data_IF_083312192108
#
_entry.id   IF_083312192108
#
_cell.length_a   1.000
_cell.length_b   1.000
_cell.length_c   1.000
_cell.angle_alpha   90.00
_cell.angle_beta   90.00
_cell.angle_gamma   90.00
#
_symmetry.space_group_name_H-M   'P 1'
#
loop_
_entity.id
_entity.type
_entity.pdbx_description
1 polymer ?
#
# COMPACT_ATOMS: atom_id res chain seq x y z
N UNK A 1 -5.25 -19.64 0.55
CA UNK A 1 -4.34 -19.02 -0.67
C UNK A 1 -3.60 -17.92 -0.11
N UNK A 2 -2.43 -17.57 0.02
CA UNK A 2 -2.17 -16.50 0.05
C UNK A 2 -1.89 -14.66 -0.82
N UNK A 3 -1.90 -13.91 -0.18
CA UNK A 3 -2.31 -12.62 -1.40
C UNK A 3 -1.13 -12.53 -2.19
N UNK A 4 0.28 -13.52 -1.31
CA UNK A 4 1.74 -12.91 -2.07
C UNK A 4 1.85 -14.31 -3.44
N UNK A 5 1.21 -15.50 -2.99
CA UNK A 5 1.10 -16.57 -4.13
C UNK A 5 0.11 -15.95 -4.93
N UNK A 6 -1.02 -15.29 -4.60
CA UNK A 6 -1.59 -14.94 -5.79
C UNK A 6 -0.94 -13.63 -6.93
N UNK A 7 0.06 -12.65 -6.49
CA UNK A 7 0.74 -12.18 -6.98
C UNK A 7 1.47 -12.37 -7.82
N UNK A 8 2.38 -13.65 -7.14
CA UNK A 8 3.28 -14.87 -8.00
C UNK A 8 2.88 -15.04 -9.23
N UNK A 9 1.55 -15.82 -9.12
CA UNK A 9 0.77 -17.05 -9.87
C UNK A 9 0.64 -15.82 -11.09
N UNK A 10 -0.20 -14.86 -11.15
CA UNK A 10 -0.61 -13.83 -12.08
C UNK A 10 0.91 -13.09 -13.19
N UNK A 11 1.94 -12.58 -11.69
CA UNK A 11 3.03 -12.51 -12.55
C UNK A 11 3.71 -13.59 -13.71
N UNK A 12 3.84 -14.44 -13.51
CA UNK A 12 4.27 -15.58 -14.18
C UNK A 12 3.79 -15.26 -15.21
N UNK A 13 2.24 -15.27 -15.25
CA UNK A 13 1.24 -15.32 -16.51
C UNK A 13 1.69 -13.87 -17.42
N UNK A 14 2.41 -12.96 -16.83
CA UNK A 14 3.10 -11.71 -17.49
C UNK A 14 1.80 -10.39 -17.16
N UNK A 15 1.29 -10.98 -15.98
CA UNK A 15 -0.27 -10.23 -15.27
C UNK A 15 0.91 -9.31 -14.73
N UNK A 16 0.75 -7.54 -14.92
CA UNK A 16 1.43 -6.57 -13.98
C UNK A 16 -0.32 -5.92 -13.19
N UNK A 17 0.32 -6.41 -11.92
CA UNK A 17 -0.48 -5.43 -10.82
C UNK A 17 -0.29 -4.02 -9.87
N UNK A 18 -0.56 -3.25 -10.14
CA UNK A 18 -0.31 -2.24 -9.29
C UNK A 18 -1.65 -1.34 -8.33
N UNK A 19 -1.22 -0.11 -7.66
CA UNK A 19 -2.50 0.64 -7.30
C UNK A 19 -2.23 2.03 -7.88
N UNK A 20 -3.17 2.79 -7.98
CA UNK A 20 -2.95 4.03 -8.54
C UNK A 20 -4.10 4.56 -8.02
N UNK A 21 -4.41 5.60 -7.34
CA UNK A 21 -5.35 6.47 -6.00
C UNK A 21 -6.10 5.89 -5.81
N UNK A 22 -6.46 4.14 -5.16
CA UNK A 22 -6.75 3.59 -4.24
C UNK A 22 -7.38 2.96 -5.13
N UNK A 23 -7.10 2.32 -6.30
CA UNK A 23 -7.53 1.47 -7.13
C UNK A 23 -6.20 0.14 -7.26
N UNK A 24 -7.24 -0.54 -7.72
CA UNK A 24 -6.28 -1.93 -8.78
C UNK A 24 -6.15 -1.84 -9.63
N UNK A 25 -4.93 -1.36 -10.46
CA UNK A 25 -4.84 -1.50 -12.09
C UNK A 25 -4.88 -2.68 -12.47
N UNK A 26 -4.55 -3.52 -12.98
CA UNK A 26 -4.20 -4.49 -13.97
C UNK A 26 -3.72 -4.49 -15.29
N UNK A 27 -2.26 -5.04 -16.18
CA UNK A 27 -2.08 -4.99 -17.15
C UNK A 27 -2.02 -6.23 -17.65
N UNK A 28 -2.72 -7.29 -18.06
CA UNK A 28 -2.44 -8.20 -18.42
C UNK A 28 -2.53 -8.44 -20.57
N UNK A 29 -1.49 -9.29 -21.01
CA UNK A 29 -1.42 -9.76 -22.44
C UNK A 29 -3.07 -10.29 -22.77
N UNK A 30 -3.26 -10.35 -23.97
CA UNK A 30 -4.69 -10.50 -24.73
C UNK A 30 -4.91 -12.33 -24.10
N UNK A 31 -6.13 -12.67 -23.71
CA UNK A 31 -6.20 -14.27 -23.14
C UNK A 31 -5.41 -14.92 -21.80
N UNK A 32 -4.40 -13.56 -21.22
CA UNK A 32 -3.65 -13.75 -19.56
C UNK A 32 -4.55 -13.92 -18.39
N UNK A 33 -5.69 -12.78 -18.95
CA UNK A 33 -6.60 -12.57 -17.83
C UNK A 33 -8.02 -13.73 -17.83
N UNK A 34 -8.07 -14.82 -17.54
CA UNK A 34 -8.74 -15.80 -17.54
C UNK A 34 -9.80 -15.24 -16.79
N UNK A 35 -10.98 -15.88 -16.55
CA UNK A 35 -12.17 -15.63 -15.96
C UNK A 35 -11.74 -16.20 -14.09
N UNK A 36 -11.43 -17.36 -14.37
CA UNK A 36 -10.76 -17.64 -12.44
C UNK A 36 -9.45 -16.53 -12.34
N UNK A 37 -9.13 -16.43 -12.59
CA UNK A 37 -8.10 -14.96 -12.56
C UNK A 37 -8.54 -14.18 -11.52
N UNK A 38 -10.07 -13.66 -12.64
CA UNK A 38 -10.45 -12.43 -12.17
C UNK A 38 -11.52 -12.63 -11.21
N UNK A 39 -11.83 -13.47 -11.08
CA UNK A 39 -12.34 -13.93 -9.68
C UNK A 39 -11.77 -14.16 -8.87
N UNK A 40 -10.50 -14.54 -9.00
CA UNK A 40 -9.41 -14.58 -7.48
C UNK A 40 -9.07 -13.02 -7.12
N UNK A 41 -8.84 -12.30 -8.29
CA UNK A 41 -8.21 -11.22 -8.00
C UNK A 41 -9.26 -10.02 -7.46
N UNK A 42 -10.94 -10.23 -7.72
CA UNK A 42 -12.01 -10.12 -7.06
C UNK A 42 -12.23 -9.88 -5.57
N UNK A 43 -11.94 -11.23 -5.09
CA UNK A 43 -12.00 -11.79 -4.12
C UNK A 43 -10.85 -11.41 -2.91
N UNK A 44 -9.97 -11.21 -3.78
CA UNK A 44 -8.93 -10.85 -2.79
C UNK A 44 -8.31 -9.74 -2.74
N UNK A 45 -9.06 -8.66 -3.59
CA UNK A 45 -8.98 -6.84 -4.27
C UNK A 45 -8.56 -6.40 -2.76
N UNK A 46 -9.01 -6.29 -1.44
CA UNK A 46 -8.67 -5.50 -0.65
C UNK A 46 -7.96 -5.90 0.08
N UNK A 47 -7.19 -7.00 0.18
CA UNK A 47 -5.39 -7.44 0.24
C UNK A 47 -4.50 -7.18 -0.42
N UNK A 48 -5.00 -7.05 -1.96
CA UNK A 48 -3.71 -6.90 -2.85
C UNK A 48 -3.55 -5.38 -2.74
N UNK A 49 -4.60 -4.52 -2.72
CA UNK A 49 -4.60 -2.78 -2.45
C UNK A 49 -3.94 -2.54 -1.27
N UNK A 50 -4.30 -3.06 -0.18
CA UNK A 50 -3.45 -3.28 1.28
C UNK A 50 -1.91 -3.69 1.27
N UNK A 51 -1.32 -4.34 0.09
CA UNK A 51 -0.19 -4.86 -0.29
C UNK A 51 0.47 -3.98 -0.90
N UNK A 52 -0.15 -3.61 -1.84
CA UNK A 52 0.37 -2.05 -2.62
C UNK A 52 0.16 -0.70 -2.09
N UNK A 53 0.08 -0.65 -0.81
CA UNK A 53 -0.53 0.75 -0.25
C UNK A 53 0.86 1.11 0.22
N UNK A 54 1.46 2.06 -0.06
CA UNK A 54 2.69 2.82 0.38
C UNK A 54 2.07 2.25 1.97
N UNK A 55 3.69 1.90 2.39
CA UNK A 55 3.82 1.58 4.11
C UNK A 55 3.87 3.34 4.44
N UNK A 56 3.08 4.44 4.69
CA UNK A 56 3.66 5.81 5.06
C UNK A 56 4.07 5.68 6.53
N UNK A 57 5.13 4.66 6.89
CA UNK A 57 5.85 4.68 8.10
C UNK A 57 6.89 5.76 8.80
N UNK A 58 6.44 6.84 7.87
CA UNK A 58 7.81 8.04 7.89
C UNK A 58 7.04 9.50 8.53
N UNK A 59 6.24 9.21 9.09
CA UNK A 59 5.59 10.46 10.00
C UNK A 59 5.19 10.55 11.57
N UNK A 60 5.39 9.60 11.83
CA UNK A 60 5.25 9.82 13.63
C UNK A 60 6.78 10.62 13.69
N UNK A 61 7.25 11.47 13.51
CA UNK A 61 8.22 12.39 13.66
C UNK A 61 7.47 13.97 13.70
N UNK A 62 6.72 14.70 13.22
CA UNK A 62 6.75 15.79 12.94
C UNK A 62 6.10 16.70 13.96
N UNK A 63 5.39 15.94 15.25
CA UNK A 63 4.98 16.53 16.77
C UNK A 63 5.58 16.45 17.78
N UNK A 64 7.41 16.78 17.68
CA UNK A 64 8.12 16.77 18.74
C UNK A 64 8.62 18.15 18.14
N UNK A 65 8.59 18.48 17.34
CA UNK A 65 9.11 20.47 16.87
C UNK A 65 7.82 21.31 17.16
N UNK A 66 6.91 21.21 18.48
CA UNK A 66 5.78 22.06 19.18
C UNK A 66 6.27 21.91 20.70
N UNK A 67 7.24 21.54 21.08
CA UNK A 67 7.61 21.72 22.32
C UNK A 67 9.14 22.44 22.80
N UNK A 68 9.70 23.41 21.95
CA UNK A 68 10.59 23.97 22.71
C UNK A 68 10.28 25.41 22.89
N UNK A 69 9.66 26.05 24.20
CA UNK A 69 10.17 26.82 24.76
C UNK A 69 9.23 28.14 24.91
N UNK A 70 8.49 28.25 25.17
CA UNK A 70 7.74 29.17 25.70
C UNK A 70 7.57 29.10 27.37
N UNK A 71 7.72 29.83 28.47
CA UNK A 71 7.84 30.20 30.01
C UNK A 71 8.90 28.79 30.56
N UNK A 72 9.55 29.11 31.55
CA UNK A 72 9.61 30.64 32.34
C UNK A 72 11.06 30.69 33.36
N UNK A 73 11.47 31.59 33.47
CA UNK A 73 12.73 31.80 33.85
C UNK A 73 13.11 33.39 34.12
N UNK A 74 12.31 33.85 34.93
CA UNK A 74 12.14 34.81 35.48
C UNK A 74 12.84 34.73 36.71
N UNK A 75 14.07 35.37 37.24
CA UNK A 75 14.50 35.73 38.97
C UNK A 75 15.40 34.70 39.57
N UNK A 76 16.78 35.39 39.57
CA UNK A 76 17.58 35.43 40.36
C UNK A 76 18.98 35.48 39.93
N UNK A 77 19.79 36.24 40.17
CA UNK A 77 20.29 37.28 41.64
C UNK A 77 20.56 38.75 41.29
#
# INVERSE_FOLDING_TARGET
MTVYSLINTVRAKGIKLWQENGQLKIKAPKGALTKDIQEQLTANKADIIAFFKPNIRNQQGTALAAHKQKRTGQQAT
#
